data_IF_606009172438
#
_entry.id   IF_606009172438
#
_cell.length_a   1.000
_cell.length_b   1.000
_cell.length_c   1.000
_cell.angle_alpha   90.00
_cell.angle_beta   90.00
_cell.angle_gamma   90.00
#
_symmetry.space_group_name_H-M   'P 1'
#
loop_
_entity.id
_entity.type
_entity.pdbx_description
1 polymer ?
#
# COMPACT_ATOMS: atom_id res chain seq x y z
N UNK A 1 12.45 -5.00 14.11
CA UNK A 1 11.15 -5.84 14.08
C UNK A 1 11.24 -6.90 13.74
N UNK A 2 10.45 -7.93 14.27
CA UNK A 2 10.47 -9.59 14.03
C UNK A 2 9.59 -10.45 13.83
N UNK A 3 9.65 -10.99 12.56
CA UNK A 3 8.39 -11.78 12.22
C UNK A 3 8.08 -13.30 13.10
N UNK A 4 7.43 -13.93 14.11
CA UNK A 4 8.23 -14.95 14.39
C UNK A 4 6.91 -16.52 13.83
N UNK A 5 5.85 -16.05 13.31
CA UNK A 5 5.30 -16.39 12.93
C UNK A 5 3.98 -16.57 12.19
N UNK A 6 3.78 -17.00 10.89
CA UNK A 6 2.63 -16.63 9.87
C UNK A 6 1.70 -17.85 9.83
N UNK A 7 0.69 -17.73 9.92
CA UNK A 7 -0.80 -18.91 10.14
C UNK A 7 -1.36 -18.45 8.58
N UNK A 8 -1.93 -19.07 7.87
CA UNK A 8 -2.29 -19.20 6.54
C UNK A 8 -3.48 -19.80 6.14
N UNK A 9 -4.87 -19.84 5.90
CA UNK A 9 -5.74 -21.01 5.81
C UNK A 9 -6.51 -20.20 4.93
N UNK A 10 -6.64 -21.27 3.84
CA UNK A 10 -7.41 -20.84 2.54
C UNK A 10 -7.02 -19.54 1.98
N UNK A 11 -5.66 -19.34 1.90
CA UNK A 11 -5.10 -18.35 0.85
C UNK A 11 -3.96 -18.46 -0.42
N UNK A 12 -4.62 -17.69 -1.30
CA UNK A 12 -3.96 -18.82 -2.80
C UNK A 12 -4.46 -20.08 -3.01
N UNK A 13 -3.08 -20.59 -2.65
CA UNK A 13 -2.45 -22.03 -2.63
C UNK A 13 -2.44 -23.06 -1.84
N UNK A 14 -2.65 -22.27 -0.45
CA UNK A 14 -2.69 -23.03 0.74
C UNK A 14 -3.58 -23.15 1.46
N UNK A 15 -4.08 -24.16 1.95
CA UNK A 15 -5.36 -25.06 2.37
C UNK A 15 -5.30 -24.51 4.77
N UNK A 16 -3.93 -24.98 4.35
CA UNK A 16 -4.17 -24.26 6.33
C UNK A 16 -2.28 -24.78 6.55
N UNK A 17 -1.43 -23.55 6.89
CA UNK A 17 0.06 -23.67 6.99
C UNK A 17 0.37 -22.69 8.24
N UNK A 18 1.14 -23.70 9.27
CA UNK A 18 1.88 -22.82 9.80
C UNK A 18 3.01 -22.55 10.00
N UNK A 19 3.80 -21.45 9.87
CA UNK A 19 5.28 -20.83 8.99
C UNK A 19 5.50 -20.33 10.35
N UNK A 20 6.92 -20.79 10.80
CA UNK A 20 7.96 -20.56 11.85
C UNK A 20 9.10 -19.88 11.31
N UNK A 21 9.30 -18.37 11.65
CA UNK A 21 10.79 -18.19 10.73
C UNK A 21 11.26 -18.09 11.99
N UNK A 22 12.66 -17.89 11.53
CA UNK A 22 14.19 -17.79 12.15
C UNK A 22 14.56 -16.36 12.22
N UNK A 23 14.99 -15.33 13.80
CA UNK A 23 15.31 -14.42 12.96
C UNK A 23 16.61 -14.34 12.20
N UNK A 24 16.63 -13.29 11.66
CA UNK A 24 17.50 -12.89 10.58
C UNK A 24 17.26 -13.41 9.01
N UNK A 25 18.03 -14.09 7.89
CA UNK A 25 17.66 -14.71 7.07
C UNK A 25 16.97 -16.10 7.21
N UNK A 26 15.94 -16.36 6.06
CA UNK A 26 15.12 -17.04 5.49
C UNK A 26 14.48 -17.37 4.56
N UNK A 27 15.10 -19.05 4.17
CA UNK A 27 15.57 -19.44 3.01
C UNK A 27 13.78 -20.23 2.47
N UNK A 28 13.16 -19.67 1.87
CA UNK A 28 11.89 -20.07 1.17
C UNK A 28 12.34 -20.85 -0.63
N UNK A 29 12.62 -21.97 -0.10
CA UNK A 29 12.69 -22.51 -1.48
C UNK A 29 11.81 -24.01 -1.97
N UNK A 30 12.07 -24.58 -3.44
CA UNK A 30 10.79 -25.78 -4.07
C UNK A 30 10.65 -25.27 -5.40
N UNK A 31 10.02 -26.09 -5.63
CA UNK A 31 9.55 -25.44 -7.05
C UNK A 31 8.67 -24.74 -7.83
N UNK A 32 8.53 -23.98 -8.69
CA UNK A 32 8.07 -23.36 -9.42
C UNK A 32 6.47 -23.41 -8.81
N UNK A 33 5.50 -21.87 -8.71
CA UNK A 33 4.24 -22.38 -8.33
C UNK A 33 3.58 -23.15 -7.13
N UNK A 34 4.85 -23.59 -6.01
CA UNK A 34 4.59 -23.92 -5.17
C UNK A 34 4.33 -23.06 -3.40
N UNK A 35 4.03 -21.55 -3.91
CA UNK A 35 3.60 -20.34 -3.27
C UNK A 35 4.40 -19.84 -2.58
N UNK A 36 5.36 -20.25 -2.87
CA UNK A 36 6.54 -19.16 -2.09
C UNK A 36 6.17 -17.58 -1.86
N UNK A 37 6.22 -17.28 -2.96
CA UNK A 37 5.85 -15.98 -3.64
C UNK A 37 4.02 -15.35 -2.59
N UNK A 38 3.32 -16.52 -2.48
CA UNK A 38 2.30 -16.03 -1.91
C UNK A 38 2.37 -16.38 0.19
N UNK A 39 3.81 -16.61 0.81
CA UNK A 39 4.24 -16.65 1.77
C UNK A 39 4.44 -14.87 1.96
N UNK A 40 5.42 -14.83 1.01
CA UNK A 40 5.35 -13.23 0.82
C UNK A 40 4.60 -11.76 0.75
N UNK A 41 3.13 -12.47 -0.12
CA UNK A 41 1.99 -11.78 0.10
C UNK A 41 1.46 -11.67 0.97
N UNK A 42 0.92 -13.29 1.81
CA UNK A 42 0.59 -12.50 2.68
C UNK A 42 1.44 -12.15 3.73
N UNK A 43 2.45 -12.03 4.18
CA UNK A 43 2.97 -11.11 5.28
C UNK A 43 3.24 -9.41 4.68
N UNK A 44 3.11 -9.29 3.08
CA UNK A 44 2.82 -7.55 2.89
C UNK A 44 1.66 -7.63 3.06
N UNK A 45 0.58 -8.09 3.25
CA UNK A 45 -0.76 -8.07 3.25
C UNK A 45 -1.02 -7.45 4.83
N UNK A 46 -0.41 -8.18 5.87
CA UNK A 46 -0.51 -7.80 7.43
C UNK A 46 0.14 -6.51 7.31
N UNK A 47 0.87 -6.20 6.42
CA UNK A 47 1.63 -4.57 6.55
C UNK A 47 0.66 -3.70 5.71
N UNK A 48 0.09 -3.80 4.90
CA UNK A 48 0.02 -2.86 4.19
C UNK A 48 -1.38 -2.88 3.87
N UNK A 49 -2.48 -3.87 3.94
CA UNK A 49 -3.69 -4.12 4.15
C UNK A 49 -3.82 -4.67 2.47
N UNK A 50 -3.18 -4.70 1.67
CA UNK A 50 -3.61 -4.95 0.27
C UNK A 50 -2.34 -6.04 -0.22
N UNK A 51 -3.12 -6.29 -0.99
CA UNK A 51 -1.63 -7.23 -2.01
C UNK A 51 -0.64 -5.90 -2.94
N UNK A 52 0.42 -6.53 -3.25
CA UNK A 52 1.33 -6.05 -4.08
C UNK A 52 0.59 -6.88 -5.70
N UNK A 53 0.18 -7.81 -5.84
CA UNK A 53 -0.32 -8.43 -7.08
C UNK A 53 -1.25 -8.76 -7.87
N UNK A 54 -2.73 -7.98 -6.98
CA UNK A 54 -3.82 -7.98 -7.33
C UNK A 54 -4.67 -6.52 -6.36
N UNK A 55 -5.51 -5.93 -7.19
CA UNK A 55 -6.43 -5.23 -6.96
C UNK A 55 -7.78 -5.42 -5.85
N UNK A 56 -8.04 -6.89 -6.10
CA UNK A 56 -9.01 -7.63 -5.83
C UNK A 56 -9.08 -8.49 -4.36
N UNK A 57 -9.57 -8.34 -3.08
CA UNK A 57 -9.32 -9.09 -1.89
C UNK A 57 -10.03 -10.60 -2.42
N UNK A 58 -10.73 -10.69 -3.28
CA UNK A 58 -11.41 -12.09 -3.33
C UNK A 58 -10.50 -13.09 -4.33
N UNK A 59 -9.60 -12.41 -5.13
CA UNK A 59 -8.61 -13.05 -6.09
C UNK A 59 -7.73 -14.15 -4.79
N UNK A 60 -7.49 -13.43 -3.71
CA UNK A 60 -6.58 -14.20 -2.68
C UNK A 60 -7.35 -15.36 -2.07
N UNK A 61 -8.61 -15.11 -2.15
CA UNK A 61 -9.23 -16.82 -1.71
C UNK A 61 -8.76 -17.88 -2.47
N UNK A 62 -8.77 -18.75 -2.03
CA UNK A 62 -8.49 -20.06 -2.09
C UNK A 62 -10.03 -20.85 -3.16
N UNK A 63 -9.39 -20.93 -4.62
CA UNK A 63 -10.55 -21.48 -5.27
C UNK A 63 -11.06 -22.60 -4.65
N UNK A 64 -12.41 -22.82 -4.46
CA UNK A 64 -13.37 -23.28 -4.01
C UNK A 64 -14.39 -22.97 -2.35
N UNK A 65 -13.38 -22.30 -1.88
CA UNK A 65 -13.16 -21.70 -0.46
C UNK A 65 -14.22 -20.22 -0.11
N UNK A 66 -14.77 -20.13 0.69
CA UNK A 66 -15.79 -19.11 1.25
C UNK A 66 -14.84 -17.64 1.57
N UNK A 67 -13.73 -17.79 1.74
CA UNK A 67 -12.83 -16.99 2.13
C UNK A 67 -11.79 -17.38 3.01
N UNK A 68 -10.29 -16.10 3.14
CA UNK A 68 -8.99 -16.53 3.63
C UNK A 68 -8.93 -16.06 5.03
N UNK A 69 -7.78 -16.87 5.93
CA UNK A 69 -7.51 -16.08 7.18
C UNK A 69 -6.04 -16.21 7.50
N UNK A 70 -5.50 -15.22 7.83
CA UNK A 70 -4.15 -14.89 8.12
C UNK A 70 -4.05 -14.20 9.36
N UNK A 71 -2.82 -14.75 10.00
CA UNK A 71 -2.37 -14.63 11.34
C UNK A 71 -0.87 -14.10 11.20
N UNK A 72 -0.53 -13.03 11.71
CA UNK A 72 1.10 -12.84 11.46
C UNK A 72 1.26 -12.30 13.12
N UNK A 73 2.43 -13.39 13.82
CA UNK A 73 2.85 -12.81 15.31
C UNK A 73 4.02 -12.64 14.84
N UNK A 74 4.31 -11.43 15.92
CA UNK A 74 5.57 -10.17 15.15
C UNK A 74 6.06 -9.93 16.74
N UNK A 75 7.41 -9.50 16.83
CA UNK A 75 7.92 -8.67 17.82
C UNK A 75 8.56 -7.27 17.37
N UNK A 76 8.27 -6.18 17.68
CA UNK A 76 8.68 -4.84 17.91
C UNK A 76 9.48 -4.72 19.09
N UNK A 77 10.58 -4.24 19.11
CA UNK A 77 11.40 -4.35 21.00
C UNK A 77 11.12 -5.12 21.46
N UNK A 78 10.40 -4.83 22.67
CA UNK A 78 10.09 -5.49 23.85
C UNK A 78 8.56 -6.34 23.79
N UNK A 79 7.60 -5.70 22.75
CA UNK A 79 6.26 -5.63 22.45
C UNK A 79 6.20 -6.95 21.51
N UNK A 80 5.01 -7.99 21.98
CA UNK A 80 5.16 -9.08 20.79
C UNK A 80 3.68 -8.55 20.53
N UNK A 81 2.94 -8.23 19.22
CA UNK A 81 1.85 -7.92 18.45
C UNK A 81 1.43 -9.08 17.31
N UNK A 82 0.21 -9.38 17.21
CA UNK A 82 -0.42 -10.33 16.34
C UNK A 82 -1.24 -9.18 15.30
N UNK A 83 -1.36 -9.77 14.56
CA UNK A 83 -2.19 -9.01 12.97
C UNK A 83 -3.04 -9.97 12.46
N UNK A 84 -4.00 -10.11 12.03
CA UNK A 84 -4.96 -10.96 11.87
C UNK A 84 -6.10 -9.93 10.73
N UNK A 85 -5.93 -10.72 9.68
CA UNK A 85 -6.81 -10.94 8.24
C UNK A 85 -7.70 -11.65 8.04
N UNK A 86 -8.62 -11.24 7.38
CA UNK A 86 -9.86 -11.96 7.17
C UNK A 86 -10.82 -11.75 5.82
N UNK A 87 -10.60 -12.17 5.07
CA UNK A 87 -11.52 -11.87 4.04
C UNK A 87 -12.39 -12.92 3.89
N UNK A 88 -13.89 -12.87 3.76
CA UNK A 88 -14.84 -13.65 3.05
C UNK A 88 -14.68 -13.25 1.52
N UNK A 89 -15.49 -14.05 0.41
CA UNK A 89 -15.14 -14.09 -0.97
C UNK A 89 -16.42 -12.96 -1.36
N UNK A 90 -17.34 -12.85 -0.57
CA UNK A 90 -18.02 -11.78 -0.88
C UNK A 90 -18.64 -10.73 0.06
N UNK A 91 -17.50 -10.47 1.00
CA UNK A 91 -17.48 -9.61 1.83
C UNK A 91 -16.53 -8.70 2.00
N UNK A 92 -16.56 -7.72 2.99
CA UNK A 92 -15.60 -7.03 3.71
C UNK A 92 -14.29 -7.63 4.38
N UNK A 93 -13.14 -7.40 3.67
CA UNK A 93 -11.74 -7.87 4.57
C UNK A 93 -12.05 -6.98 5.80
N UNK A 94 -11.73 -7.75 7.09
CA UNK A 94 -11.75 -7.67 8.08
C UNK A 94 -10.26 -7.56 8.93
N UNK A 95 -9.59 -6.63 9.85
CA UNK A 95 -8.38 -6.85 10.05
C UNK A 95 -8.45 -6.20 11.67
N UNK A 96 -7.52 -7.08 12.52
CA UNK A 96 -7.62 -7.12 13.83
C UNK A 96 -6.29 -6.86 14.09
N UNK A 97 -5.41 -6.19 15.37
CA UNK A 97 -4.49 -6.19 16.34
C UNK A 97 -4.61 -6.16 17.61
N UNK A 98 -3.97 -7.16 17.88
CA UNK A 98 -4.03 -8.11 19.23
C UNK A 98 -5.74 -8.21 19.76
N UNK A 99 -6.00 -9.35 18.57
CA UNK A 99 -7.69 -9.52 18.64
C UNK A 99 -8.56 -8.08 18.83
N UNK A 100 -8.23 -7.09 18.62
CA UNK A 100 -8.95 -5.82 18.21
C UNK A 100 -9.12 -5.28 16.94
N UNK A 101 -11.18 -5.43 16.42
CA UNK A 101 -11.00 -5.13 15.58
C UNK A 101 -10.47 -3.45 15.21
N UNK A 102 -9.70 -3.39 13.94
CA UNK A 102 -9.68 -2.16 13.55
C UNK A 102 -10.90 -1.60 12.83
N UNK A 103 -11.19 -0.44 12.97
CA UNK A 103 -12.28 0.12 12.07
C UNK A 103 -11.86 1.01 10.83
N UNK A 104 -10.55 1.14 10.98
CA UNK A 104 -10.22 2.20 9.38
C UNK A 104 -8.85 1.20 9.08
N UNK A 105 -8.84 1.00 8.35
CA UNK A 105 -7.10 0.24 7.67
C UNK A 105 -6.05 1.61 7.71
N UNK A 106 -6.19 2.19 7.95
CA UNK A 106 -4.84 3.37 8.19
C UNK A 106 -4.44 3.30 9.57
N UNK A 107 -5.28 2.38 10.74
CA UNK A 107 -4.79 1.89 12.04
C UNK A 107 -3.72 0.74 11.80
N UNK A 108 -3.50 0.06 10.76
CA UNK A 108 -2.94 -1.23 10.31
C UNK A 108 -1.62 -0.75 9.97
N UNK A 109 -1.72 0.60 9.44
CA UNK A 109 -0.24 1.19 8.83
C UNK A 109 0.23 1.69 9.69
N UNK A 110 2.05 1.34 9.43
CA UNK A 110 2.93 1.60 10.60
C UNK A 110 3.24 0.26 11.99
N UNK A 111 2.26 -0.59 11.83
CA UNK A 111 2.50 -1.66 12.50
C UNK A 111 3.51 -2.57 12.27
N UNK A 112 3.49 -2.91 11.17
CA UNK A 112 4.36 -3.92 10.30
C UNK A 112 5.08 -3.14 9.38
N UNK A 113 6.41 -2.93 9.42
CA UNK A 113 7.31 -2.17 8.23
C UNK A 113 7.52 -3.51 7.03
N UNK A 114 7.39 -3.60 5.84
CA UNK A 114 7.78 -4.48 5.16
C UNK A 114 8.40 -3.22 3.79
N UNK A 115 9.65 -3.73 3.12
CA UNK A 115 9.73 -3.72 1.98
C UNK A 115 9.84 -4.94 0.83
N UNK A 116 9.23 -4.89 -0.30
CA UNK A 116 8.96 -5.99 -1.18
C UNK A 116 9.97 -6.01 -2.40
N UNK A 117 11.01 -6.81 -2.52
CA UNK A 117 11.29 -6.86 -3.79
C UNK A 117 11.00 -7.92 -4.91
N UNK A 118 10.42 -7.15 -5.84
CA UNK A 118 9.40 -8.69 -6.54
C UNK A 118 9.81 -8.29 -8.50
N UNK A 119 10.26 -9.19 -8.85
CA UNK A 119 10.16 -8.75 -10.66
C UNK A 119 9.33 -7.73 -11.02
N UNK A 120 8.01 -7.61 -10.42
CA UNK A 120 6.78 -6.74 -10.82
C UNK A 120 7.39 -5.44 -10.27
N UNK A 121 8.66 -4.93 -9.44
CA UNK A 121 8.73 -3.71 -9.47
C UNK A 121 9.56 -3.22 -11.12
N UNK A 122 9.95 -3.69 -11.48
CA UNK A 122 10.47 -3.31 -13.14
C UNK A 122 8.86 -2.31 -13.75
N UNK A 123 8.05 -2.81 -13.38
CA UNK A 123 6.12 -2.04 -13.58
C UNK A 123 6.54 -0.21 -13.34
N UNK A 124 7.28 0.00 -12.65
CA UNK A 124 7.78 1.43 -11.56
C UNK A 124 8.05 1.93 -13.53
N UNK A 125 9.03 1.29 -13.16
CA UNK A 125 9.93 2.06 -14.84
C UNK A 125 9.21 1.79 -16.23
N UNK A 126 8.55 0.90 -16.44
CA UNK A 126 8.32 0.14 -17.42
C UNK A 126 6.55 0.68 -18.15
N UNK A 127 5.80 1.00 -16.88
CA UNK A 127 4.01 1.39 -16.86
C UNK A 127 4.39 3.09 -16.42
N UNK A 128 3.21 2.98 -17.06
CA UNK A 128 2.51 4.23 -16.83
C UNK A 128 2.47 5.09 -15.20
N UNK A 129 1.91 6.82 -14.94
CA UNK A 129 2.61 7.21 -13.68
C UNK A 129 1.23 6.89 -12.98
N UNK A 130 0.29 6.09 -12.73
CA UNK A 130 -0.62 5.21 -11.95
C UNK A 130 0.28 4.09 -10.81
N UNK A 131 1.41 3.64 -11.87
CA UNK A 131 1.89 2.15 -10.86
C UNK A 131 3.25 3.09 -10.28
N UNK A 132 4.11 4.07 -10.71
CA UNK A 132 4.48 5.49 -9.72
C UNK A 132 4.22 5.61 -8.54
N UNK A 133 2.40 6.01 -8.72
CA UNK A 133 1.90 6.98 -7.84
C UNK A 133 1.56 5.67 -6.71
N UNK A 134 1.12 4.55 -7.11
CA UNK A 134 0.69 3.16 -6.35
C UNK A 134 2.21 2.99 -5.67
N UNK A 135 3.41 3.03 -6.47
CA UNK A 135 4.25 2.62 -5.28
C UNK A 135 4.21 3.99 -4.23
N UNK A 136 4.68 5.37 -4.87
CA UNK A 136 4.90 6.50 -3.60
C UNK A 136 3.85 6.44 -2.72
N UNK A 137 2.37 6.09 -2.96
CA UNK A 137 1.51 6.54 -1.90
C UNK A 137 1.56 5.02 -0.93
N UNK A 138 1.54 3.85 -1.09
CA UNK A 138 1.86 3.17 -0.20
C UNK A 138 3.16 3.36 0.79
N UNK A 139 4.23 3.58 0.00
CA UNK A 139 5.65 3.50 0.44
C UNK A 139 5.65 4.82 1.79
N UNK A 140 5.00 5.70 1.48
CA UNK A 140 4.58 7.27 2.08
C UNK A 140 4.04 7.15 3.41
N UNK A 141 2.63 6.33 3.14
CA UNK A 141 1.53 5.75 3.96
C UNK A 141 2.48 5.03 4.81
N UNK A 142 3.24 3.84 4.35
CA UNK A 142 3.44 2.92 5.80
C UNK A 142 4.57 3.60 6.86
N UNK A 143 4.87 4.84 6.56
CA UNK A 143 6.14 6.08 7.23
C UNK A 143 5.34 6.90 8.27
N UNK A 144 3.86 7.56 7.68
CA UNK A 144 3.67 8.97 7.42
C UNK A 144 2.03 8.46 7.88
N UNK A 145 1.53 8.29 8.42
CA UNK A 145 -0.22 7.64 8.78
C UNK A 145 -1.10 8.92 8.62
N UNK A 146 -0.19 10.19 8.62
CA UNK A 146 -1.09 11.49 8.41
C UNK A 146 -1.55 11.77 6.56
N UNK A 147 -0.20 11.44 6.24
CA UNK A 147 -0.48 11.09 4.42
C UNK A 147 -1.47 10.31 4.10
N UNK A 148 -1.57 9.16 5.26
CA UNK A 148 -2.57 8.08 4.61
C UNK A 148 -3.98 8.61 4.69
N UNK A 149 -4.12 9.74 6.16
CA UNK A 149 -5.42 10.40 6.36
C UNK A 149 -5.77 10.90 4.87
N UNK A 150 -4.99 11.80 4.31
CA UNK A 150 -4.86 12.78 3.86
C UNK A 150 -5.30 12.53 2.12
N UNK A 151 -4.47 11.54 1.88
CA UNK A 151 -4.73 10.37 0.56
C UNK A 151 -6.15 9.61 0.74
N UNK A 152 -6.81 9.49 2.06
CA UNK A 152 -8.34 8.62 2.03
C UNK A 152 -9.42 10.33 1.58
N UNK A 153 -8.88 11.00 2.22
CA UNK A 153 -10.07 12.34 2.15
C UNK A 153 -9.52 12.68 0.78
N UNK A 154 -8.84 13.33 0.23
CA UNK A 154 -8.64 13.57 -1.07
C UNK A 154 -9.11 12.07 -2.19
N UNK A 155 -9.42 11.22 -1.79
CA UNK A 155 -9.46 10.52 -3.02
C UNK A 155 -11.50 10.21 -2.85
N UNK A 156 -11.84 10.30 -1.22
CA UNK A 156 -13.36 10.60 -1.08
C UNK A 156 -14.02 12.08 -1.74
N UNK A 157 -13.53 13.09 -1.52
CA UNK A 157 -14.03 14.25 -1.67
C UNK A 157 -14.00 14.07 -3.88
N UNK A 158 -12.70 13.41 -4.17
CA UNK A 158 -12.60 13.69 -5.39
C UNK A 158 -14.09 13.25 -6.16
N UNK A 159 -14.07 11.14 -5.69
CA UNK A 159 -15.19 10.87 -6.05
C UNK A 159 -16.36 11.63 -5.70
N UNK A 160 -16.96 12.16 -4.87
CA UNK A 160 -18.09 12.86 -4.63
C UNK A 160 -18.15 13.85 -5.66
N UNK A 161 -16.83 14.97 -5.40
CA UNK A 161 -17.11 15.76 -6.67
C UNK A 161 -16.98 15.32 -8.06
N UNK A 162 -16.67 14.38 -8.59
CA UNK A 162 -16.77 13.69 -9.97
C UNK A 162 -18.30 13.05 -9.63
N UNK A 163 -19.43 12.86 -9.15
CA UNK A 163 -20.26 12.80 -8.82
C UNK A 163 -21.14 14.30 -9.39
N UNK A 164 -21.12 14.91 -8.31
CA UNK A 164 -21.61 16.52 -8.66
C UNK A 164 -21.66 16.92 -9.80
N UNK A 165 -20.54 16.29 -10.70
CA UNK A 165 -19.95 17.12 -12.00
C UNK A 165 -20.80 16.49 -13.27
N UNK A 166 -21.68 15.45 -13.03
CA UNK A 166 -22.09 14.54 -13.73
C UNK A 166 -23.87 15.40 -13.61
N UNK A 167 -24.20 15.49 -11.98
CA UNK A 167 -25.46 15.73 -11.49
C UNK A 167 -25.74 17.46 -11.82
N UNK A 168 -24.87 17.71 -12.36
CA UNK A 168 -24.93 19.20 -12.57
C UNK A 168 -25.18 19.78 -13.81
N UNK A 169 -25.10 18.38 -14.87
CA UNK A 169 -25.29 18.64 -16.15
C UNK A 169 -27.52 18.27 -16.41
N UNK A 170 -27.79 17.29 -15.05
CA UNK A 170 -29.15 17.86 -15.14
C UNK A 170 -29.61 19.03 -14.55
N UNK A 171 -29.19 18.75 -13.05
CA UNK A 171 -29.33 20.73 -12.56
C UNK A 171 -28.44 21.93 -12.73
N UNK A 172 -28.30 22.26 -13.15
CA UNK A 172 -27.63 23.50 -13.41
C UNK A 172 -26.90 24.32 -11.41
N UNK A 173 -28.37 24.57 -10.91
CA UNK A 173 -28.46 25.32 -9.48
C UNK A 173 -27.26 24.20 -8.20
N UNK A 174 -26.67 22.66 -8.92
CA UNK A 174 -25.69 22.67 -7.93
C UNK A 174 -24.48 22.93 -8.07
N UNK A 175 -24.19 23.77 -9.14
CA UNK A 175 -22.65 24.81 -9.92
C UNK A 175 -22.45 25.65 -8.16
N UNK A 176 -23.28 26.16 -7.56
CA UNK A 176 -23.04 27.24 -6.34
C UNK A 176 -22.35 26.00 -5.36
N UNK A 177 -22.26 24.80 -5.39
CA UNK A 177 -21.78 23.71 -4.18
C UNK A 177 -20.38 23.15 -4.80
N UNK A 178 -19.92 23.44 -5.36
CA UNK A 178 -18.67 23.44 -6.37
C UNK A 178 -17.64 23.52 -5.55
N UNK A 179 -17.54 25.13 -5.41
CA UNK A 179 -16.53 25.67 -4.45
C UNK A 179 -16.17 25.01 -2.85
N UNK A 180 -17.14 24.03 -2.31
CA UNK A 180 -16.82 23.49 -0.88
C UNK A 180 -16.25 21.98 -1.38
N UNK A 181 -16.36 21.63 -2.61
CA UNK A 181 -15.57 20.29 -2.72
C UNK A 181 -14.10 20.70 -3.37
N UNK A 182 -13.94 22.27 -3.62
CA UNK A 182 -12.99 22.61 -4.42
C UNK A 182 -11.98 22.88 -3.16
N UNK A 183 -12.38 23.64 -2.28
CA UNK A 183 -11.74 24.11 -1.20
C UNK A 183 -10.99 22.83 -0.46
N UNK A 184 -12.27 21.67 -0.08
CA UNK A 184 -11.73 20.30 0.31
C UNK A 184 -10.82 19.61 -0.41
N UNK A 185 -10.99 19.81 -1.87
CA UNK A 185 -9.85 19.05 -2.45
C UNK A 185 -8.29 20.05 -2.30
N UNK A 186 -8.02 21.24 -2.47
CA UNK A 186 -7.30 22.03 -2.21
C UNK A 186 -6.64 21.49 -0.75
N UNK A 187 -6.76 21.81 0.18
CA UNK A 187 -6.81 21.18 1.19
C UNK A 187 -6.14 20.29 1.68
N UNK A 188 -6.39 19.10 1.26
CA UNK A 188 -5.98 17.31 1.23
C UNK A 188 -4.78 17.41 -0.01
N UNK A 189 -5.28 18.11 -1.25
CA UNK A 189 -4.46 17.80 -2.16
C UNK A 189 -2.90 18.63 -2.03
N UNK A 190 -2.63 19.75 -1.49
CA UNK A 190 -1.79 20.75 -0.94
C UNK A 190 -0.89 19.48 -0.16
N UNK A 191 -1.54 19.01 1.20
CA UNK A 191 -0.23 18.61 1.46
C UNK A 191 -0.33 17.07 1.21
N UNK A 192 -0.52 16.37 0.06
CA UNK A 192 -0.14 15.31 -0.66
C UNK A 192 0.93 15.70 -1.21
N UNK A 193 0.91 16.85 -1.63
CA UNK A 193 1.64 17.77 -3.21
C UNK A 193 2.93 17.73 -2.36
N UNK A 194 2.75 18.51 -0.92
CA UNK A 194 4.13 18.83 -0.18
C UNK A 194 4.63 17.95 0.18
N UNK A 195 4.46 16.44 0.70
CA UNK A 195 4.73 15.11 0.78
C UNK A 195 5.61 14.61 0.09
N UNK A 196 4.87 14.15 -1.24
CA UNK A 196 5.41 13.69 -2.54
C UNK A 196 7.14 14.25 -2.46
N UNK A 197 6.63 15.88 -2.89
CA UNK A 197 8.07 16.36 -3.05
C UNK A 197 8.77 16.42 -2.11
N UNK A 198 8.71 16.14 -0.92
CA UNK A 198 9.90 16.23 -0.49
C UNK A 198 10.34 14.49 -0.31
N UNK A 199 9.62 13.57 -0.30
CA UNK A 199 10.20 12.17 -0.75
C UNK A 199 10.31 11.88 -1.71
N UNK A 200 10.22 12.25 -2.87
CA UNK A 200 10.90 12.40 -4.00
C UNK A 200 11.96 13.06 -3.96
N UNK A 201 12.59 13.98 -3.53
CA UNK A 201 14.00 14.89 -3.71
C UNK A 201 14.45 13.72 -2.78
N UNK A 202 14.33 13.28 -1.86
CA UNK A 202 15.03 12.34 -0.97
C UNK A 202 15.66 10.93 -1.69
N UNK A 203 14.45 10.36 -2.47
CA UNK A 203 14.05 9.47 -3.05
C UNK A 203 15.25 9.74 -4.40
N UNK A 204 15.63 10.90 -5.09
CA UNK A 204 16.30 11.32 -5.63
C UNK A 204 17.69 10.95 -5.35
N UNK A 205 17.96 11.46 -4.03
CA UNK A 205 19.10 11.55 -3.88
C UNK A 205 19.99 10.41 -3.38
N UNK A 206 19.28 9.24 -2.93
CA UNK A 206 19.10 7.59 -2.67
C UNK A 206 19.63 6.68 -3.92
N UNK A 207 18.72 7.07 -4.61
CA UNK A 207 18.70 6.15 -5.98
C UNK A 207 19.81 7.03 -6.63
N UNK A 208 20.42 8.08 -6.80
CA UNK A 208 21.41 8.30 -7.60
C UNK A 208 22.50 7.98 -6.60
N UNK A 209 22.77 7.63 -5.70
CA UNK A 209 24.08 6.91 -5.05
C UNK A 209 24.28 5.37 -5.22
N UNK A 210 22.93 4.79 -4.95
CA UNK A 210 22.61 3.57 -5.42
C UNK A 210 23.09 2.82 -7.09
N UNK A 211 22.57 4.02 -7.78
CA UNK A 211 22.75 3.97 -9.51
C UNK A 211 24.11 3.60 -9.57
N UNK A 212 24.96 5.20 -8.95
CA UNK A 212 26.50 5.04 -9.58
C UNK A 212 27.49 4.17 -8.89
N UNK A 213 26.95 3.29 -7.85
CA UNK A 213 27.39 2.50 -7.54
C UNK A 213 27.41 1.04 -7.90
N UNK A 214 26.19 1.10 -8.78
CA UNK A 214 25.87 -0.49 -9.21
C UNK A 214 26.29 -0.10 -10.73
N UNK A 215 26.75 1.37 -11.45
CA UNK A 215 26.98 1.01 -12.45
C UNK A 215 28.54 1.58 -12.54
N UNK A 216 29.16 1.26 -11.56
CA UNK A 216 30.71 1.88 -11.39
C UNK A 216 30.78 2.72 -12.16
N UNK A 217 30.28 3.92 -11.63
CA UNK A 217 30.58 5.23 -11.77
C UNK A 217 29.84 5.10 -13.14
N UNK A 218 29.43 4.85 -13.95
CA UNK A 218 29.22 5.29 -15.36
C UNK A 218 27.63 6.09 -15.69
N UNK A 219 27.08 5.91 -14.46
CA UNK A 219 25.38 6.31 -14.90
C UNK A 219 25.15 6.97 -14.12
N UNK A 220 24.47 7.67 -14.14
CA UNK A 220 23.45 8.58 -12.99
C UNK A 220 21.90 8.82 -13.23
N UNK A 221 20.96 8.45 -11.80
CA UNK A 221 19.71 8.81 -11.89
C UNK A 221 19.32 9.89 -11.76
N UNK A 222 18.48 10.61 -11.85
CA UNK A 222 17.74 11.52 -11.11
C UNK A 222 16.16 11.30 -11.62
N UNK A 223 15.38 11.67 -10.26
CA UNK A 223 13.94 11.21 -10.44
C UNK A 223 13.27 12.93 -9.88
N UNK A 224 12.60 12.96 -10.75
CA UNK A 224 11.96 14.51 -11.03
C UNK A 224 10.45 14.16 -10.64
N UNK A 225 9.67 14.87 -9.13
CA UNK A 225 8.38 15.12 -9.22
C UNK A 225 7.81 16.17 -10.14
N UNK A 226 6.65 15.57 -11.27
CA UNK A 226 5.81 16.63 -11.51
C UNK A 226 4.37 16.61 -11.40
N UNK A 227 4.23 17.81 -10.30
CA UNK A 227 3.20 18.18 -10.00
C UNK A 227 2.09 18.36 -11.09
N UNK A 228 0.30 18.18 -10.47
CA UNK A 228 -0.88 18.33 -11.18
C UNK A 228 -0.76 19.65 -12.03
N UNK A 229 -0.19 20.54 -11.50
CA UNK A 229 -0.36 21.82 -11.66
C UNK A 229 1.20 22.75 -11.40
N UNK A 230 1.71 24.24 -12.19
CA UNK A 230 3.09 24.67 -11.78
C UNK A 230 2.62 25.56 -10.40
N UNK A 231 3.52 24.46 -9.52
CA UNK A 231 3.66 25.29 -8.46
C UNK A 231 4.56 26.45 -8.72
N UNK A 232 3.98 27.87 -8.39
CA UNK A 232 4.78 29.02 -8.90
C UNK A 232 5.26 29.02 -7.79
N UNK A 233 6.97 29.52 -8.10
CA UNK A 233 7.58 29.87 -6.67
C UNK A 233 7.76 31.10 -6.85
N UNK A 234 7.17 31.47 -5.41
CA UNK A 234 7.21 32.70 -4.77
C UNK A 234 8.18 32.98 -4.31
#
# INVERSE_FOLDING_TARGET
MFIKELKIVNFRNYTNETIKFSNGFNIIHGDNAQGKTNIIEAVFLCSSGRSHRTSKDHDMVRMGENGFYIKLDMEKETESKTIEVFCEREGKKKIRINEIPIKKIGSLIGNLYTVIFSPEDLLIIKEGPSERRRFIDITISQVKPSYFYDLQQYNKVLIQRNHLLKEIQENRSLINTLDVWNQSLIQAGSRIIKVRQDFIARLSEEAQLCHYKLTDGKEGINVLYEPSFEIGIN
#
